data_IF_348941469318
#
_entry.id   IF_348941469318
#
_cell.length_a   1.000
_cell.length_b   1.000
_cell.length_c   1.000
_cell.angle_alpha   90.00
_cell.angle_beta   90.00
_cell.angle_gamma   90.00
#
_symmetry.space_group_name_H-M   'P 1'
#
loop_
_entity.id
_entity.type
_entity.pdbx_description
1 polymer ?
#
# COMPACT_ATOMS: atom_id res chain seq x y z
N UNK A 1 -28.65 11.98 -5.85
CA UNK A 1 -27.95 12.80 -4.76
C UNK A 1 -27.40 11.68 -3.82
N UNK A 2 -27.76 10.70 -3.04
CA UNK A 2 -26.96 9.54 -2.28
C UNK A 2 -26.21 8.83 -2.30
N UNK A 3 -26.95 7.99 -3.68
CA UNK A 3 -25.84 7.55 -4.51
C UNK A 3 -24.51 7.88 -4.54
N UNK A 4 -24.31 9.39 -5.53
CA UNK A 4 -23.13 10.08 -5.50
C UNK A 4 -22.48 10.12 -4.04
N UNK A 5 -23.02 10.61 -3.18
CA UNK A 5 -22.37 11.15 -2.07
C UNK A 5 -21.30 9.52 -1.40
N UNK A 6 -22.44 8.45 -1.53
CA UNK A 6 -22.30 7.46 -1.67
C UNK A 6 -20.55 6.94 -2.18
N UNK A 7 -20.47 7.21 -3.74
CA UNK A 7 -19.34 7.08 -4.30
C UNK A 7 -18.58 7.88 -4.13
N UNK A 8 -18.70 9.44 -4.28
CA UNK A 8 -17.43 9.81 -3.54
C UNK A 8 -16.99 10.00 -2.60
N UNK A 9 -17.52 9.34 -1.29
CA UNK A 9 -17.07 9.19 0.27
C UNK A 9 -16.64 7.72 -0.06
N UNK A 10 -16.92 6.87 -0.84
CA UNK A 10 -16.35 5.30 -1.11
C UNK A 10 -14.71 5.78 -1.74
N UNK A 11 -14.80 6.41 -3.17
CA UNK A 11 -13.64 7.14 -2.97
C UNK A 11 -12.24 7.61 -2.47
N UNK A 12 -12.67 8.85 -1.55
CA UNK A 12 -11.94 9.42 -1.09
C UNK A 12 -11.78 8.38 0.91
N UNK A 13 -12.54 7.52 0.81
CA UNK A 13 -11.62 6.57 2.12
C UNK A 13 -11.00 5.81 1.25
N UNK A 14 -10.84 5.03 -0.22
CA UNK A 14 -9.91 4.24 -1.00
C UNK A 14 -8.61 4.86 -0.81
N UNK A 15 -8.67 6.05 -1.01
CA UNK A 15 -7.93 7.10 -1.47
C UNK A 15 -7.00 7.53 -0.18
N UNK A 16 -7.74 7.55 0.74
CA UNK A 16 -7.17 7.99 1.84
C UNK A 16 -6.56 6.85 3.02
N UNK A 17 -6.93 5.53 2.57
CA UNK A 17 -6.55 4.02 2.99
C UNK A 17 -5.10 3.94 2.53
N UNK A 18 -4.81 4.23 0.52
CA UNK A 18 -4.10 4.16 -0.15
C UNK A 18 -2.80 4.88 0.70
N UNK A 19 -3.17 6.49 0.38
CA UNK A 19 -2.23 6.94 0.93
C UNK A 19 -1.48 6.82 2.13
N UNK A 20 -2.02 6.37 3.58
CA UNK A 20 -1.61 5.84 4.76
C UNK A 20 -0.80 4.72 4.36
N UNK A 21 -0.92 3.74 3.69
CA UNK A 21 -0.10 2.74 3.38
C UNK A 21 1.12 2.76 2.73
N UNK A 22 0.87 3.87 1.82
CA UNK A 22 2.39 4.46 1.61
C UNK A 22 3.44 5.07 2.25
N UNK A 23 2.87 6.36 3.01
CA UNK A 23 3.49 6.76 4.15
C UNK A 23 4.20 6.10 5.22
N UNK A 24 3.46 4.99 5.50
CA UNK A 24 4.29 4.35 6.86
C UNK A 24 4.98 3.01 6.14
N UNK A 25 5.14 2.95 4.98
CA UNK A 25 5.95 1.95 4.65
C UNK A 25 7.45 2.09 5.17
N UNK A 26 8.23 2.20 3.65
CA UNK A 26 10.12 1.29 4.62
C UNK A 26 10.70 2.29 5.14
N UNK A 27 10.16 3.37 5.54
CA UNK A 27 11.45 4.49 6.25
C UNK A 27 12.32 3.54 7.49
N UNK A 28 12.34 2.70 7.57
CA UNK A 28 13.19 1.90 8.64
C UNK A 28 14.11 0.70 8.16
N UNK A 29 14.44 0.33 6.59
CA UNK A 29 15.27 -0.07 6.15
C UNK A 29 16.40 0.48 5.78
N UNK A 30 17.62 0.01 6.56
CA UNK A 30 18.68 0.44 6.84
C UNK A 30 19.42 1.56 5.77
N UNK A 31 19.47 2.68 6.05
CA UNK A 31 19.71 3.58 4.85
C UNK A 31 21.39 3.18 4.52
N UNK A 32 21.95 2.37 5.14
CA UNK A 32 22.99 1.80 4.32
C UNK A 32 23.10 0.30 3.25
N UNK A 33 22.11 0.49 3.32
CA UNK A 33 21.31 -0.90 1.99
C UNK A 33 21.48 -0.26 0.62
N UNK A 34 22.06 -1.11 -0.47
CA UNK A 34 22.31 -1.26 -1.61
C UNK A 34 21.52 -2.45 -2.71
N UNK A 35 20.63 -1.92 -3.21
CA UNK A 35 20.12 -2.96 -4.20
C UNK A 35 20.97 -2.70 -5.66
N UNK A 36 21.44 -3.97 -6.35
CA UNK A 36 22.44 -4.12 -7.76
C UNK A 36 21.42 -4.84 -8.65
N UNK A 37 20.92 -3.83 -9.50
CA UNK A 37 20.29 -4.66 -10.46
C UNK A 37 21.46 -4.83 -12.40
N UNK A 38 20.91 -5.40 -12.93
CA UNK A 38 21.21 -5.28 -14.71
C UNK A 38 20.73 -3.97 -15.03
N UNK A 39 21.70 -3.04 -15.76
CA UNK A 39 21.23 -2.13 -16.84
C UNK A 39 20.61 -2.23 -17.56
N UNK A 40 19.32 -2.15 -17.63
CA UNK A 40 18.70 -2.39 -18.63
C UNK A 40 17.32 -3.36 -18.68
N UNK A 41 17.11 -4.16 -17.52
CA UNK A 41 16.05 -4.57 -17.10
C UNK A 41 15.75 -6.22 -17.56
N UNK A 42 16.74 -6.41 -18.48
CA UNK A 42 15.97 -8.02 -19.12
C UNK A 42 17.30 -8.99 -19.25
N UNK A 43 18.05 -8.81 -18.65
CA UNK A 43 19.50 -9.86 -17.79
C UNK A 43 19.47 -10.10 -16.55
N UNK A 44 19.60 -11.37 -16.05
CA UNK A 44 20.04 -11.37 -15.29
C UNK A 44 21.32 -11.30 -14.25
N UNK A 45 21.62 -11.71 -13.51
CA UNK A 45 23.13 -10.88 -12.65
C UNK A 45 23.95 -12.33 -12.56
N UNK A 46 24.79 -12.88 -13.59
CA UNK A 46 25.70 -13.51 -13.08
C UNK A 46 26.44 -13.68 -11.84
N UNK A 47 25.92 -14.83 -11.24
CA UNK A 47 26.69 -15.25 -9.48
C UNK A 47 27.92 -14.83 -9.35
N UNK A 48 28.95 -15.22 -10.50
CA UNK A 48 30.33 -14.92 -10.42
C UNK A 48 30.62 -13.78 -10.08
N UNK A 49 30.05 -11.97 -10.51
CA UNK A 49 30.17 -11.01 -10.36
C UNK A 49 29.99 -10.22 -8.49
N UNK A 50 29.46 -11.23 -7.64
CA UNK A 50 29.35 -11.45 -6.19
C UNK A 50 30.31 -11.42 -5.54
N UNK A 51 31.98 -11.99 -5.85
CA UNK A 51 32.98 -11.94 -5.37
C UNK A 51 33.50 -10.76 -5.28
N UNK A 52 33.52 -10.49 -6.73
CA UNK A 52 33.78 -9.12 -6.89
C UNK A 52 33.01 -6.91 -6.21
N UNK A 53 32.03 -7.79 -5.85
CA UNK A 53 31.07 -6.98 -5.51
C UNK A 53 31.40 -6.70 -3.79
N UNK A 54 31.70 -7.81 -3.03
CA UNK A 54 32.50 -8.42 -1.38
C UNK A 54 33.57 -8.01 -1.54
N UNK A 55 34.67 -7.79 -2.44
CA UNK A 55 35.67 -7.20 -2.51
C UNK A 55 35.76 -5.51 -2.27
N UNK A 56 34.80 -4.78 -2.20
CA UNK A 56 34.89 -3.36 -2.30
C UNK A 56 34.97 -2.90 -1.05
N UNK A 57 35.82 -2.35 -0.12
CA UNK A 57 36.60 -2.31 1.04
C UNK A 57 35.33 -1.62 1.90
N UNK A 58 34.46 -0.71 1.24
CA UNK A 58 33.19 -0.13 2.18
C UNK A 58 31.85 -1.20 2.32
N UNK A 59 32.00 -2.66 1.37
CA UNK A 59 30.93 -3.44 1.83
C UNK A 59 31.32 -4.31 3.03
N UNK A 60 30.12 -4.30 3.81
CA UNK A 60 29.72 -5.00 4.81
C UNK A 60 29.83 -6.43 5.09
N UNK A 61 28.43 -6.47 3.82
CA UNK A 61 27.93 -8.03 3.48
C UNK A 61 27.06 -7.63 2.22
N UNK A 62 27.23 -8.71 1.49
CA UNK A 62 26.81 -8.92 0.00
C UNK A 62 25.88 -10.41 0.09
N UNK A 63 24.44 -10.37 -0.20
CA UNK A 63 23.74 -11.55 -0.42
C UNK A 63 23.29 -11.38 -2.29
N UNK A 64 23.34 -13.16 -2.41
CA UNK A 64 22.61 -12.92 -4.39
C UNK A 64 21.14 -13.12 -3.83
N UNK A 65 20.08 -12.66 -4.99
CA UNK A 65 18.25 -12.93 -4.67
C UNK A 65 18.53 -13.57 -6.23
N UNK A 66 17.75 -14.46 -5.75
CA UNK A 66 17.19 -15.13 -7.62
C UNK A 66 15.50 -15.04 -6.84
N UNK A 67 14.54 -14.92 -7.76
CA UNK A 67 13.19 -15.07 -7.61
C UNK A 67 12.80 -16.33 -8.78
N UNK A 68 11.36 -16.23 -8.22
CA UNK A 68 10.41 -17.30 -8.85
C UNK A 68 9.25 -17.57 -8.67
N UNK A 69 7.98 -17.33 -9.30
CA UNK A 69 6.80 -17.90 -9.60
C UNK A 69 6.43 -18.79 -9.69
N UNK A 70 5.71 -19.39 -8.49
CA UNK A 70 5.38 -21.01 -8.53
C UNK A 70 3.80 -20.69 -7.86
N UNK A 71 3.16 -21.66 -7.66
CA UNK A 71 1.74 -22.33 -7.05
C UNK A 71 1.55 -23.26 -6.14
N UNK A 72 0.80 -23.07 -5.52
CA UNK A 72 0.72 -23.93 -4.56
C UNK A 72 -1.13 -24.83 -4.27
N UNK A 73 -1.29 -25.90 -4.06
CA UNK A 73 -2.69 -26.14 -4.50
C UNK A 73 -3.51 -26.45 -5.26
N UNK A 74 -4.60 -26.71 -5.30
CA UNK A 74 -5.56 -27.01 -6.33
C UNK A 74 -5.78 -26.02 -7.08
N UNK A 75 -6.08 -24.81 -6.23
CA UNK A 75 -6.89 -23.34 -6.41
C UNK A 75 -5.57 -23.07 -7.23
N UNK A 76 -4.15 -23.30 -7.49
CA UNK A 76 -3.19 -22.77 -8.09
C UNK A 76 -2.52 -21.40 -7.31
N UNK A 77 -3.10 -21.09 -6.29
CA UNK A 77 -2.38 -20.17 -5.55
C UNK A 77 -0.90 -19.46 -6.41
N UNK A 78 -0.76 -18.21 -6.96
CA UNK A 78 0.94 -17.77 -6.83
C UNK A 78 1.44 -17.52 -5.50
N UNK A 79 2.82 -18.19 -5.11
CA UNK A 79 3.59 -18.00 -3.91
C UNK A 79 5.16 -17.55 -5.08
N UNK A 80 5.38 -16.63 -4.31
CA UNK A 80 6.83 -16.19 -4.67
C UNK A 80 7.91 -17.14 -3.45
N UNK A 81 8.99 -17.21 -4.43
CA UNK A 81 9.95 -17.97 -3.92
C UNK A 81 11.32 -17.43 -4.79
N UNK A 82 11.78 -17.27 -3.19
CA UNK A 82 13.20 -16.34 -3.38
C UNK A 82 14.53 -17.35 -2.86
N UNK A 83 15.14 -17.41 -4.02
CA UNK A 83 16.46 -18.34 -3.47
C UNK A 83 17.60 -17.25 -2.84
N UNK A 84 18.27 -17.35 -1.83
CA UNK A 84 19.11 -16.51 -1.32
C UNK A 84 20.62 -16.66 -0.63
N UNK A 85 21.40 -15.86 -0.35
CA UNK A 85 22.45 -16.10 0.08
C UNK A 85 22.41 -16.28 1.84
N UNK A 86 21.67 -17.39 2.53
CA UNK A 86 21.43 -17.68 3.64
C UNK A 86 22.14 -16.86 4.77
N UNK A 87 23.34 -17.23 5.21
CA UNK A 87 23.78 -16.33 5.69
C UNK A 87 24.10 -14.92 5.61
N UNK A 88 24.75 -13.97 4.71
CA UNK A 88 24.63 -13.03 4.52
C UNK A 88 23.07 -12.07 4.13
N UNK A 89 22.02 -12.76 3.57
CA UNK A 89 20.86 -12.19 3.91
C UNK A 89 20.46 -11.93 5.49
N UNK A 90 20.30 -13.46 6.10
CA UNK A 90 20.10 -12.87 7.84
C UNK A 90 20.96 -11.62 8.42
N UNK A 91 22.12 -11.56 8.23
CA UNK A 91 22.94 -11.18 8.55
C UNK A 91 22.69 -9.19 8.12
N UNK A 92 22.48 -9.00 6.86
CA UNK A 92 21.80 -7.81 6.43
C UNK A 92 20.03 -7.64 6.80
N UNK A 93 19.28 -9.05 6.72
CA UNK A 93 17.65 -8.38 6.97
C UNK A 93 17.67 -8.22 8.79
N UNK A 94 18.72 -8.73 9.30
CA UNK A 94 18.05 -8.13 11.23
C UNK A 94 17.05 -8.87 11.84
N UNK A 95 16.18 -10.06 11.22
CA UNK A 95 15.49 -10.66 11.60
C UNK A 95 15.28 -11.48 12.78
N UNK A 96 16.32 -12.18 13.47
CA UNK A 96 16.93 -12.62 14.30
C UNK A 96 16.81 -11.47 15.46
N UNK A 97 17.41 -10.41 14.99
CA UNK A 97 17.71 -9.50 16.32
C UNK A 97 16.36 -8.61 16.22
N UNK A 98 15.49 -8.64 15.39
CA UNK A 98 14.20 -8.03 15.20
C UNK A 98 12.98 -8.77 15.99
N UNK A 99 13.53 -10.09 16.34
CA UNK A 99 12.80 -11.06 16.79
C UNK A 99 11.52 -11.50 15.88
N UNK A 100 11.75 -11.35 14.74
CA UNK A 100 10.99 -11.86 13.26
C UNK A 100 11.21 -13.05 12.81
N UNK A 101 12.03 -13.60 13.48
CA UNK A 101 12.52 -15.05 13.23
C UNK A 101 13.17 -15.72 14.49
N UNK A 102 12.61 -16.59 15.14
CA UNK A 102 13.51 -17.17 15.98
C UNK A 102 15.19 -17.87 15.76
N UNK A 103 15.54 -17.70 16.78
CA UNK A 103 17.02 -17.71 16.49
C UNK A 103 17.57 -19.80 16.32
N UNK A 104 16.62 -20.33 17.12
CA UNK A 104 16.48 -21.88 16.68
C UNK A 104 15.96 -21.94 15.24
N UNK A 105 15.35 -21.43 15.03
CA UNK A 105 14.67 -21.85 13.08
C UNK A 105 15.99 -21.53 12.65
N UNK A 106 16.30 -19.91 12.59
CA UNK A 106 17.45 -19.71 11.61
C UNK A 106 18.98 -20.40 11.59
N UNK A 107 18.82 -21.09 13.29
CA UNK A 107 20.12 -22.33 12.99
C UNK A 107 19.51 -23.34 11.78
N UNK A 108 18.13 -23.89 12.51
CA UNK A 108 17.55 -24.98 11.53
C UNK A 108 17.65 -24.96 9.87
N UNK A 109 17.28 -23.81 9.61
CA UNK A 109 17.59 -23.72 8.28
C UNK A 109 19.16 -23.20 7.61
N UNK A 110 19.90 -22.86 8.30
CA UNK A 110 21.37 -22.68 8.11
C UNK A 110 22.15 -24.46 8.33
N UNK A 111 21.33 -24.93 9.02
CA UNK A 111 22.05 -26.18 8.17
C UNK A 111 21.12 -27.24 7.45
N UNK A 112 19.89 -27.12 7.73
CA UNK A 112 19.35 -27.94 6.17
C UNK A 112 19.35 -27.10 5.01
N UNK A 113 20.43 -28.16 4.11
CA UNK A 113 20.35 -27.01 2.72
C UNK A 113 19.05 -27.13 1.88
N UNK A 114 18.27 -27.91 2.16
CA UNK A 114 16.74 -28.11 1.65
C UNK A 114 15.59 -27.50 1.96
N UNK A 115 16.08 -26.80 3.54
CA UNK A 115 15.27 -26.29 4.20
C UNK A 115 14.49 -24.69 3.46
N UNK A 116 13.75 -24.24 4.24
CA UNK A 116 13.19 -23.26 3.84
C UNK A 116 12.22 -22.35 5.06
N UNK A 117 12.45 -21.36 5.27
CA UNK A 117 11.96 -19.96 5.71
C UNK A 117 10.78 -19.46 5.00
N UNK A 118 9.41 -19.92 5.96
CA UNK A 118 8.22 -18.93 5.08
C UNK A 118 7.81 -17.73 5.70
N UNK A 119 7.06 -17.08 5.04
CA UNK A 119 6.38 -16.27 5.01
C UNK A 119 4.88 -16.24 6.12
N UNK A 120 4.77 -15.53 7.49
CA UNK A 120 4.18 -15.89 8.48
C UNK A 120 2.23 -15.78 7.79
N UNK A 121 2.53 -14.72 6.39
CA UNK A 121 1.24 -14.84 5.91
C UNK A 121 0.68 -16.13 5.26
N UNK A 122 1.60 -16.44 4.26
CA UNK A 122 1.83 -17.65 3.45
C UNK A 122 1.51 -19.04 4.56
N UNK A 123 2.30 -19.09 5.43
CA UNK A 123 2.13 -20.00 6.32
C UNK A 123 0.43 -20.39 6.69
N UNK A 124 0.16 -18.92 7.51
CA UNK A 124 -1.05 -18.81 7.89
C UNK A 124 -2.12 -19.55 6.49
N UNK A 125 -2.53 -18.54 5.87
CA UNK A 125 -3.04 -18.91 4.69
C UNK A 125 -3.48 -20.02 3.98
N UNK A 126 -1.90 -20.74 4.04
CA UNK A 126 -1.58 -21.61 3.35
C UNK A 126 -2.29 -23.47 4.10
N UNK A 127 -2.23 -22.60 5.52
CA UNK A 127 -2.16 -23.76 6.64
C UNK A 127 -0.52 -24.84 6.87
N UNK A 128 0.26 -24.15 6.13
CA UNK A 128 2.05 -24.64 6.26
C UNK A 128 2.27 -24.46 7.90
N UNK A 129 3.29 -25.77 7.90
CA UNK A 129 3.31 -25.71 9.63
C UNK A 129 4.80 -25.85 9.55
N UNK A 130 5.83 -25.81 10.51
CA UNK A 130 7.06 -26.30 10.50
C UNK A 130 7.45 -27.56 10.98
N UNK A 131 8.62 -28.14 9.90
CA UNK A 131 8.72 -29.40 9.97
C UNK A 131 7.53 -29.82 8.81
N UNK A 132 6.99 -29.59 7.75
CA UNK A 132 6.44 -30.20 7.20
C UNK A 132 7.34 -29.76 5.48
N UNK A 133 7.21 -30.99 4.72
CA UNK A 133 7.27 -30.97 3.53
C UNK A 133 6.51 -30.26 2.03
N UNK A 134 6.87 -29.76 1.65
CA UNK A 134 6.18 -28.98 0.53
C UNK A 134 6.26 -29.05 -0.79
N UNK A 135 5.29 -29.38 -1.37
CA UNK A 135 5.83 -28.84 -3.19
C UNK A 135 4.67 -28.35 -3.82
N UNK A 136 5.78 -27.24 -4.65
CA UNK A 136 5.36 -26.02 -4.89
C UNK A 136 5.51 -26.47 -6.69
N UNK A 137 4.17 -26.25 -7.88
CA UNK A 137 4.06 -26.33 -9.01
C UNK A 137 4.46 -25.16 -9.95
N UNK A 138 5.22 -25.22 -11.10
CA UNK A 138 5.62 -24.27 -11.92
C UNK A 138 4.41 -23.50 -12.40
N UNK A 139 4.76 -21.79 -12.53
CA UNK A 139 3.70 -21.50 -13.41
C UNK A 139 4.66 -20.66 -14.85
N UNK A 140 3.61 -20.33 -15.32
CA UNK A 140 4.44 -19.53 -16.63
C UNK A 140 5.28 -18.76 -16.37
N UNK A 141 6.76 -19.13 -16.98
CA UNK A 141 7.95 -18.08 -16.58
C UNK A 141 8.63 -18.72 -15.54
N UNK A 142 8.51 -19.80 -14.84
CA UNK A 142 9.68 -21.00 -14.49
C UNK A 142 9.92 -21.90 -14.92
N UNK A 143 10.95 -22.61 -13.70
CA UNK A 143 11.14 -23.62 -14.73
C UNK A 143 10.30 -24.82 -14.41
N UNK A 144 10.49 -25.42 -15.57
CA UNK A 144 9.18 -26.66 -15.69
C UNK A 144 9.21 -27.74 -15.00
N UNK A 145 9.20 -28.06 -13.52
CA UNK A 145 9.57 -29.10 -12.43
C UNK A 145 9.03 -28.30 -11.18
N UNK A 146 8.94 -29.12 -10.67
CA UNK A 146 8.13 -29.22 -9.01
C UNK A 146 9.66 -28.83 -8.11
N UNK A 147 9.01 -27.97 -7.33
CA UNK A 147 9.87 -27.32 -6.28
C UNK A 147 9.63 -27.87 -4.98
N UNK A 148 10.23 -28.99 -4.57
CA UNK A 148 9.78 -29.84 -2.68
C UNK A 148 11.01 -28.74 -1.71
N UNK A 149 10.57 -28.82 -0.39
CA UNK A 149 11.36 -28.02 0.13
C UNK A 149 10.44 -28.45 1.48
N UNK A 150 11.35 -28.64 2.53
CA UNK A 150 10.97 -28.49 4.16
C UNK A 150 11.07 -27.48 4.62
N UNK A 151 9.64 -26.98 5.53
CA UNK A 151 9.79 -25.56 6.39
C UNK A 151 10.53 -25.83 7.92
N UNK A 152 11.66 -25.51 7.92
CA UNK A 152 12.78 -25.04 8.81
C UNK A 152 11.68 -24.10 9.60
N UNK A 153 11.36 -22.86 9.64
CA UNK A 153 10.78 -21.37 9.95
C UNK A 153 10.23 -20.81 9.60
N UNK A 154 9.32 -20.04 10.15
CA UNK A 154 8.45 -19.05 9.85
C UNK A 154 8.87 -17.89 10.16
N UNK A 155 8.84 -17.07 9.23
CA UNK A 155 9.43 -15.32 9.18
C UNK A 155 8.32 -14.55 9.97
N UNK A 156 7.98 -14.09 10.98
CA UNK A 156 6.54 -13.14 12.04
C UNK A 156 6.66 -12.04 10.74
N UNK A 157 5.58 -10.96 10.51
CA UNK A 157 5.21 -9.96 9.67
C UNK A 157 5.81 -8.65 11.02
N UNK A 158 6.79 -8.45 10.18
CA UNK A 158 7.52 -7.24 10.79
C UNK A 158 6.70 -6.19 10.10
N UNK A 159 6.59 -4.82 11.43
CA UNK A 159 5.70 -3.97 10.62
C UNK A 159 7.30 -2.86 9.81
N UNK A 160 6.56 -2.84 8.91
CA UNK A 160 7.60 -1.96 7.58
C UNK A 160 7.50 -3.83 6.65
N UNK A 161 8.52 -3.21 5.79
CA UNK A 161 9.01 -3.85 4.39
C UNK A 161 9.07 -5.08 4.65
N UNK A 162 8.43 -6.36 4.25
CA UNK A 162 8.77 -7.69 4.14
C UNK A 162 10.02 -8.16 2.54
N UNK A 163 11.36 -8.10 3.61
CA UNK A 163 12.49 -8.43 2.44
C UNK A 163 12.20 -10.02 2.17
N UNK A 164 11.17 -10.48 2.64
CA UNK A 164 11.19 -11.74 2.52
C UNK A 164 10.23 -12.26 1.52
N UNK A 165 9.92 -12.97 0.74
CA UNK A 165 9.00 -13.52 -0.13
C UNK A 165 8.19 -14.91 0.85
N UNK A 166 7.49 -15.22 -0.19
CA UNK A 166 6.44 -16.54 0.56
C UNK A 166 7.44 -17.66 1.40
N UNK A 167 8.21 -17.81 0.44
CA UNK A 167 9.31 -19.06 0.72
C UNK A 167 10.76 -18.56 0.12
N UNK A 168 11.31 -18.81 1.26
CA UNK A 168 12.95 -18.41 1.00
C UNK A 168 14.00 -19.42 0.95
N UNK A 169 14.47 -19.86 0.28
CA UNK A 169 15.62 -20.85 0.01
C UNK A 169 16.31 -20.78 0.15
N UNK A 170 17.54 -21.83 0.36
CA UNK A 170 19.27 -21.35 -0.07
C UNK A 170 19.29 -21.12 -1.26
N UNK A 171 20.51 -20.07 -1.81
CA UNK A 171 20.51 -19.73 -2.80
C UNK A 171 21.49 -20.99 -3.79
N UNK A 172 21.75 -22.29 -3.00
CA UNK A 172 22.40 -23.06 -3.74
C UNK A 172 21.55 -23.92 -3.84
N UNK A 173 20.04 -23.98 -3.29
CA UNK A 173 19.30 -25.22 -3.62
C UNK A 173 18.53 -24.49 -4.76
N UNK A 174 18.42 -23.35 -4.94
CA UNK A 174 17.40 -22.61 -5.93
C UNK A 174 18.06 -22.50 -7.28
N UNK A 175 19.60 -22.77 -7.38
CA UNK A 175 20.58 -22.78 -8.23
C UNK A 175 20.49 -24.24 -9.00
N UNK A 176 20.09 -24.88 -8.20
CA UNK A 176 20.45 -26.29 -8.32
C UNK A 176 18.90 -26.35 -9.38
N UNK A 177 17.69 -26.39 -8.56
CA UNK A 177 16.56 -26.18 -9.13
C UNK A 177 16.49 -25.59 -10.18
N UNK A 178 16.56 -24.02 -10.79
CA UNK A 178 16.63 -23.58 -11.53
C UNK A 178 17.77 -23.94 -13.09
N UNK A 179 18.60 -24.33 -12.73
CA UNK A 179 19.96 -24.84 -13.62
C UNK A 179 20.30 -23.19 -14.33
N UNK A 180 20.39 -22.59 -13.00
CA UNK A 180 20.75 -21.21 -13.59
C UNK A 180 21.98 -20.57 -12.74
N UNK A 181 23.12 -20.07 -13.31
CA UNK A 181 24.13 -19.16 -12.94
C UNK A 181 23.96 -18.10 -12.96
N UNK A 182 22.85 -17.69 -12.64
CA UNK A 182 22.38 -16.02 -12.89
C UNK A 182 21.26 -15.64 -11.54
N UNK A 183 21.29 -14.14 -10.82
CA UNK A 183 20.18 -14.31 -9.92
C UNK A 183 20.00 -12.92 -10.42
N UNK A 184 18.68 -12.16 -10.18
CA UNK A 184 17.87 -11.00 -10.33
C UNK A 184 18.42 -10.10 -9.84
N UNK A 185 18.94 -10.28 -8.36
CA UNK A 185 19.83 -9.23 -8.05
C UNK A 185 20.68 -9.16 -6.77
N UNK A 186 21.12 -7.93 -6.50
CA UNK A 186 22.23 -8.24 -4.85
C UNK A 186 21.85 -7.58 -4.19
N UNK A 187 22.04 -7.81 -3.07
CA UNK A 187 22.02 -6.44 -2.04
C UNK A 187 22.90 -6.56 -1.18
N UNK A 188 23.02 -5.26 -0.99
CA UNK A 188 24.65 -4.98 -0.38
C UNK A 188 24.38 -4.33 0.31
N UNK A 189 24.90 -4.56 1.90
CA UNK A 189 24.96 -3.45 3.24
C UNK A 189 26.58 -3.03 3.26
N UNK A 190 26.60 -1.79 3.21
CA UNK A 190 27.88 -0.66 3.03
C UNK A 190 27.76 -0.81 5.08
N UNK A 191 29.15 -0.56 4.96
CA UNK A 191 29.70 -0.43 6.68
C UNK A 191 29.14 0.90 7.14
N UNK A 192 28.87 2.16 6.45
CA UNK A 192 28.41 3.42 7.08
C UNK A 192 27.44 3.75 5.99
N UNK A 193 26.32 4.83 6.51
CA UNK A 193 25.50 5.03 5.85
C UNK A 193 25.45 5.84 5.25
N UNK A 194 26.68 6.51 5.03
CA UNK A 194 27.15 8.01 4.30
C UNK A 194 27.78 7.50 3.49
N UNK A 195 28.46 6.02 3.42
CA UNK A 195 29.32 5.80 1.96
C UNK A 195 28.49 4.90 1.27
N UNK A 196 27.17 4.73 0.93
CA UNK A 196 26.57 3.72 0.38
C UNK A 196 26.09 4.91 -0.74
N UNK A 197 25.93 5.68 -1.11
CA UNK A 197 25.89 6.73 -2.53
C UNK A 197 27.27 6.54 -3.06
N UNK A 198 28.64 7.15 -2.13
CA UNK A 198 29.89 6.68 -2.62
C UNK A 198 29.80 5.22 -3.43
N UNK A 199 29.61 4.34 -2.71
CA UNK A 199 29.71 2.89 -2.77
C UNK A 199 29.16 2.84 -4.13
N UNK A 200 27.47 2.88 -4.29
CA UNK A 200 27.28 2.76 -5.50
C UNK A 200 27.42 3.47 -6.87
N UNK A 201 28.25 4.90 -6.82
CA UNK A 201 29.09 5.26 -7.98
C UNK A 201 30.02 4.22 -8.16
N UNK A 202 31.10 4.14 -7.13
CA UNK A 202 31.78 3.24 -7.49
C UNK A 202 31.80 1.79 -8.41
N UNK A 203 31.32 0.88 -7.66
CA UNK A 203 30.09 -0.17 -8.55
C UNK A 203 29.74 0.05 -9.38
N UNK A 204 28.82 0.76 -9.91
CA UNK A 204 28.84 1.42 -11.15
C UNK A 204 29.86 1.94 -12.30
N UNK A 205 30.75 2.57 -11.83
CA UNK A 205 31.81 2.98 -12.68
C UNK A 205 32.85 1.56 -12.91
N UNK A 206 32.94 0.65 -11.91
CA UNK A 206 33.71 -0.56 -12.03
C UNK A 206 33.15 -1.54 -13.41
N UNK A 207 32.30 -1.65 -12.99
CA UNK A 207 31.20 -2.56 -14.04
C UNK A 207 30.49 -1.80 -15.20
N UNK A 208 30.59 -0.57 -15.57
CA UNK A 208 30.35 0.77 -16.11
C UNK A 208 30.74 -0.01 -18.39
N UNK A 209 32.37 -0.50 -18.30
CA UNK A 209 32.09 -1.57 -19.41
C UNK A 209 32.32 -2.40 -19.46
N UNK A 210 31.13 -3.79 -18.17
CA UNK A 210 31.55 -4.85 -18.62
C UNK A 210 30.45 -5.01 -20.01
N UNK A 211 30.71 -6.81 -19.51
CA UNK A 211 29.33 -7.32 -20.33
C UNK A 211 28.23 -7.75 -19.70
N UNK A 212 27.90 -7.22 -18.58
CA UNK A 212 26.58 -7.15 -17.54
C UNK A 212 27.01 -5.31 -16.86
N UNK A 213 26.54 -4.19 -17.66
CA UNK A 213 26.36 -2.90 -16.96
C UNK A 213 25.36 -3.02 -15.65
N UNK A 214 26.10 -2.67 -14.63
CA UNK A 214 25.17 -2.86 -12.88
C UNK A 214 24.85 -1.16 -12.85
N UNK A 215 23.33 -1.79 -12.45
CA UNK A 215 22.90 -0.54 -11.94
C UNK A 215 22.79 -0.62 -10.23
N UNK A 216 23.30 0.43 -9.48
CA UNK A 216 23.33 0.01 -8.04
C UNK A 216 22.24 1.46 -7.53
N UNK A 217 21.33 1.14 -6.64
CA UNK A 217 20.56 2.16 -6.09
C UNK A 217 20.46 1.81 -4.76
N UNK A 218 20.88 3.18 -4.32
CA UNK A 218 20.80 2.72 -2.26
C UNK A 218 19.38 2.80 -1.97
N UNK A 219 18.84 1.73 -1.45
CA UNK A 219 17.57 1.85 -0.53
C UNK A 219 16.74 3.15 -0.39
N UNK A 220 17.11 4.19 0.28
CA UNK A 220 16.88 5.51 0.01
C UNK A 220 16.53 5.80 -0.83
N UNK A 221 17.23 6.12 -2.37
CA UNK A 221 17.11 6.63 -3.38
C UNK A 221 16.17 5.52 -4.40
N UNK A 222 15.80 4.25 -4.06
CA UNK A 222 14.51 3.52 -4.40
C UNK A 222 13.31 4.16 -3.77
N UNK A 223 13.48 4.27 -2.60
CA UNK A 223 11.97 4.90 -1.91
C UNK A 223 11.87 6.01 -2.19
N UNK A 224 13.10 7.21 -2.54
CA UNK A 224 12.72 8.61 -3.07
C UNK A 224 11.65 8.07 -4.57
N UNK A 225 12.47 7.47 -4.91
CA UNK A 225 11.87 7.19 -6.75
C UNK A 225 10.79 6.65 -6.64
N UNK A 226 10.50 6.18 -5.72
CA UNK A 226 8.71 5.16 -5.77
C UNK A 226 7.86 6.26 -5.23
N UNK A 227 8.18 7.02 -3.81
CA UNK A 227 7.80 8.17 -3.57
C UNK A 227 7.57 9.14 -4.69
N UNK A 228 8.06 9.53 -5.96
CA UNK A 228 8.38 10.59 -6.13
C UNK A 228 7.17 10.42 -7.48
N UNK A 229 6.97 8.84 -7.92
CA UNK A 229 6.29 7.71 -8.53
C UNK A 229 4.91 8.75 -8.35
N UNK A 230 4.84 8.00 -6.83
CA UNK A 230 3.51 8.44 -6.34
C UNK A 230 2.98 9.72 -6.15
N UNK A 231 3.96 10.66 -5.72
CA UNK A 231 3.57 12.21 -5.78
C UNK A 231 2.97 12.36 -6.83
N UNK A 232 3.21 12.05 -8.57
CA UNK A 232 2.45 12.76 -9.42
C UNK A 232 1.01 11.73 -9.72
N UNK A 233 1.15 10.73 -8.47
CA UNK A 233 0.02 9.94 -8.93
C UNK A 233 -0.60 10.48 -8.05
N UNK A 234 -0.49 10.84 -6.44
CA UNK A 234 -1.38 11.61 -6.06
C UNK A 234 -1.52 12.75 -6.08
N UNK A 235 -1.08 13.70 -6.94
CA UNK A 235 -1.34 15.15 -7.19
C UNK A 235 -2.46 14.99 -8.79
N UNK A 236 -2.18 13.87 -9.35
CA UNK A 236 -3.64 13.62 -10.43
C UNK A 236 -4.70 13.51 -9.44
N UNK A 237 -4.54 11.86 -8.96
CA UNK A 237 -5.66 11.82 -8.04
C UNK A 237 -6.02 12.73 -7.07
N UNK A 238 -5.42 13.51 -6.38
CA UNK A 238 -5.88 14.78 -5.22
C UNK A 238 -6.86 15.56 -6.24
N UNK A 239 -6.11 15.90 -7.46
CA UNK A 239 -7.60 16.82 -8.90
C UNK A 239 -8.36 16.27 -9.18
N UNK A 240 -8.39 14.52 -8.77
CA UNK A 240 -10.10 13.94 -9.25
C UNK A 240 -10.89 14.29 -7.85
N UNK A 241 -10.04 13.86 -6.86
CA UNK A 241 -10.75 14.13 -5.58
C UNK A 241 -11.55 14.90 -5.67
N UNK A 242 -10.61 16.52 -5.73
CA UNK A 242 -11.37 17.86 -5.91
C UNK A 242 -12.21 18.12 -6.41
N UNK A 243 -12.30 17.35 -7.99
CA UNK A 243 -12.92 17.72 -9.18
C UNK A 243 -14.48 17.13 -8.32
N UNK A 244 -14.27 15.62 -7.97
CA UNK A 244 -15.42 15.24 -7.65
C UNK A 244 -16.15 16.20 -6.34
N UNK A 245 -15.44 16.18 -5.12
CA UNK A 245 -16.11 16.81 -4.44
C UNK A 245 -16.91 17.82 -4.66
N UNK A 246 -15.90 18.70 -5.91
CA UNK A 246 -17.13 19.83 -6.43
C UNK A 246 -17.88 19.71 -6.98
N UNK A 247 -17.91 18.80 -7.78
CA UNK A 247 -19.33 17.71 -8.72
C UNK A 247 -20.35 17.78 -7.54
N UNK A 248 -19.69 17.08 -6.28
CA UNK A 248 -21.09 16.66 -5.16
C UNK A 248 -21.75 18.21 -4.70
N UNK A 249 -20.46 18.85 -4.17
CA UNK A 249 -20.77 19.74 -3.63
C UNK A 249 -22.26 20.88 -4.68
N UNK A 250 -22.07 20.77 -5.88
CA UNK A 250 -23.08 21.14 -6.69
C UNK A 250 -24.22 20.43 -6.54
N UNK A 251 -24.29 18.96 -7.13
CA UNK A 251 -25.57 18.65 -7.02
C UNK A 251 -26.01 18.56 -5.70
N UNK A 252 -25.32 18.88 -4.23
CA UNK A 252 -26.07 18.79 -3.12
C UNK A 252 -26.75 20.28 -2.58
N UNK A 253 -26.03 21.00 -3.91
CA UNK A 253 -26.68 22.68 -3.53
C UNK A 253 -27.57 23.06 -3.98
N UNK A 254 -27.65 22.43 -5.26
CA UNK A 254 -28.65 22.16 -6.34
C UNK A 254 -30.16 21.54 -5.75
N UNK A 255 -29.87 20.41 -5.12
CA UNK A 255 -30.90 19.82 -4.19
C UNK A 255 -31.60 20.35 -3.04
N UNK A 256 -30.61 21.16 -2.63
CA UNK A 256 -31.00 21.58 -1.14
C UNK A 256 -31.84 23.30 -1.45
N UNK A 257 -31.55 23.94 -2.37
CA UNK A 257 -31.86 25.13 -3.05
C UNK A 257 -33.36 24.78 -3.25
N UNK A 258 -33.12 23.51 -4.44
CA UNK A 258 -34.70 23.21 -4.70
C UNK A 258 -35.73 22.64 -3.81
N UNK A 259 -35.57 21.83 -3.08
CA UNK A 259 -36.27 21.56 -1.90
C UNK A 259 -36.32 23.08 -0.85
N UNK A 260 -35.68 23.74 -0.42
CA UNK A 260 -36.37 24.95 -0.05
C UNK A 260 -36.96 25.68 -0.90
N UNK A 261 -37.14 26.25 -2.27
CA UNK A 261 -37.44 27.00 -3.07
C UNK A 261 -38.85 26.00 -3.37
N UNK A 262 -39.07 24.91 -3.08
CA UNK A 262 -40.45 24.30 -3.35
C UNK A 262 -41.34 24.53 -2.08
N UNK A 263 -40.84 24.35 -0.71
CA UNK A 263 -41.42 25.16 0.53
C UNK A 263 -40.98 26.18 1.18
N UNK A 264 -41.07 27.16 0.10
CA UNK A 264 -40.84 28.84 0.85
C UNK A 264 -41.84 28.90 1.37
N UNK A 265 -43.24 28.48 1.05
CA UNK A 265 -44.81 28.89 1.24
C UNK A 265 -44.76 28.35 2.72
N UNK A 266 -44.36 27.02 3.26
CA UNK A 266 -44.38 26.51 4.17
C UNK A 266 -43.62 27.41 5.11
N UNK A 267 -42.01 27.83 4.84
CA UNK A 267 -41.15 28.50 5.73
C UNK A 267 -42.12 30.29 5.78
N UNK A 268 -41.99 30.60 4.82
CA UNK A 268 -43.14 32.05 5.47
C UNK A 268 -44.09 31.90 6.13
N UNK A 269 -45.39 30.60 6.19
CA UNK A 269 -46.06 30.74 7.09
C UNK A 269 -45.74 30.45 8.73
N UNK A 270 -44.78 29.54 8.88
CA UNK A 270 -43.94 29.33 9.92
C UNK A 270 -43.27 30.53 10.32
N UNK A 271 -42.45 31.61 9.85
CA UNK A 271 -42.40 32.59 9.74
C UNK A 271 -43.12 33.37 10.47
N UNK A 272 -44.57 33.83 10.04
CA UNK A 272 -45.89 34.62 10.39
C UNK A 272 -46.56 34.08 11.44
N UNK A 273 -45.56 32.70 12.18
CA UNK A 273 -46.56 32.16 13.01
C UNK A 273 -45.45 32.59 14.37
N UNK A 274 -44.50 33.67 14.40
CA UNK A 274 -43.20 33.60 15.18
C UNK A 274 -42.16 32.78 15.18
N UNK A 275 -42.63 31.74 14.48
CA UNK A 275 -41.00 30.75 14.48
C UNK A 275 -39.69 32.02 14.15
N UNK A 276 -38.49 31.57 15.38
CA UNK A 276 -37.69 32.21 15.29
C UNK A 276 -36.52 32.37 14.19
N UNK A 277 -36.19 33.27 13.11
CA UNK A 277 -35.57 32.54 11.99
C UNK A 277 -34.45 31.75 12.26
N UNK A 278 -33.75 31.66 13.29
CA UNK A 278 -32.25 30.55 13.49
C UNK A 278 -32.96 29.08 13.46
N UNK A 279 -34.27 29.08 14.40
CA UNK A 279 -35.01 27.51 14.03
C UNK A 279 -35.43 26.96 12.80
N UNK A 280 -35.29 28.19 11.73
CA UNK A 280 -35.54 28.15 10.25
C UNK A 280 -34.03 27.29 9.82
N UNK A 281 -33.47 27.97 9.66
CA UNK A 281 -31.80 28.09 9.29
C UNK A 281 -31.33 26.53 10.02
N UNK A 282 -32.03 26.17 10.88
CA UNK A 282 -31.16 25.20 11.55
C UNK A 282 -32.20 23.64 10.84
N UNK A 283 -33.32 24.28 10.88
CA UNK A 283 -34.27 23.11 9.75
C UNK A 283 -33.33 22.60 8.48
N UNK A 284 -33.24 23.48 7.44
CA UNK A 284 -32.41 23.59 6.66
C UNK A 284 -31.01 22.79 6.96
N UNK A 285 -30.64 23.36 7.97
CA UNK A 285 -29.74 22.51 7.74
C UNK A 285 -29.42 20.71 8.04
N UNK A 286 -30.34 20.51 9.01
CA UNK A 286 -31.31 19.53 9.73
C UNK A 286 -31.16 18.19 8.17
N UNK A 287 -32.15 18.90 7.21
CA UNK A 287 -32.60 18.72 6.14
C UNK A 287 -31.13 18.14 5.42
N UNK A 288 -30.34 18.99 5.36
CA UNK A 288 -29.06 18.77 4.45
C UNK A 288 -28.18 17.46 4.68
N UNK A 289 -28.27 17.65 6.56
CA UNK A 289 -27.54 16.87 7.22
C UNK A 289 -27.73 15.55 6.61
N UNK A 290 -29.26 15.16 7.22
CA UNK A 290 -30.16 13.84 7.07
C UNK A 290 -29.79 13.33 5.77
N UNK A 291 -29.75 14.06 4.47
CA UNK A 291 -29.49 14.03 3.14
C UNK A 291 -28.09 13.51 3.22
N UNK A 292 -27.07 14.27 3.14
CA UNK A 292 -25.65 13.83 2.96
C UNK A 292 -24.83 13.03 3.58
N UNK A 293 -25.25 13.14 5.43
CA UNK A 293 -24.51 12.52 5.86
C UNK A 293 -24.60 10.75 6.09
N UNK A 294 -25.12 10.15 6.12
CA UNK A 294 -26.26 8.83 6.38
C UNK A 294 -25.23 8.35 4.88
N UNK A 295 -25.53 8.69 3.87
CA UNK A 295 -24.84 8.18 3.13
C UNK A 295 -23.00 8.46 2.64
N UNK A 296 -22.84 9.54 3.30
CA UNK A 296 -21.38 9.97 3.50
C UNK A 296 -20.63 8.41 4.32
N UNK A 297 -21.18 8.42 5.41
CA UNK A 297 -20.58 7.03 5.86
C UNK A 297 -20.69 6.04 5.12
N UNK A 298 -22.25 5.61 4.85
CA UNK A 298 -22.12 4.31 4.04
C UNK A 298 -20.64 4.20 2.74
N UNK A 299 -20.60 4.95 2.19
CA UNK A 299 -19.48 5.32 1.24
C UNK A 299 -18.09 4.83 2.39
N UNK A 300 -17.94 5.56 3.09
CA UNK A 300 -16.64 4.98 4.35
C UNK A 300 -16.90 3.73 4.66
N UNK A 301 -17.60 3.30 5.14
CA UNK A 301 -18.28 1.54 5.38
C UNK A 301 -17.92 0.94 4.07
N UNK A 302 -18.36 1.09 3.03
CA UNK A 302 -18.21 0.43 1.60
C UNK A 302 -16.66 0.82 1.73
N UNK A 303 -15.70 1.28 1.55
CA UNK A 303 -14.64 1.82 1.38
C UNK A 303 -13.66 0.67 2.24
N UNK A 304 -13.92 0.95 3.69
CA UNK A 304 -13.57 0.00 4.84
C UNK A 304 -13.85 -1.69 4.24
N UNK A 305 -15.25 -1.94 3.83
CA UNK A 305 -14.83 -3.29 3.63
C UNK A 305 -13.78 -3.88 2.45
N UNK A 306 -14.00 -2.91 1.20
CA UNK A 306 -13.43 -3.22 -0.11
C UNK A 306 -11.70 -2.92 0.42
N UNK A 307 -10.60 -2.36 1.54
CA UNK A 307 -10.16 -2.23 1.99
C UNK A 307 -9.45 -3.16 2.54
N UNK A 308 -10.75 -3.58 3.42
CA UNK A 308 -10.50 -5.25 3.94
C UNK A 308 -10.12 -6.43 3.35
N UNK A 309 -11.26 -6.53 2.45
CA UNK A 309 -11.07 -7.29 1.17
C UNK A 309 -9.89 -7.87 0.42
N UNK A 310 -9.40 -6.63 0.58
CA UNK A 310 -7.84 -6.46 -0.76
C UNK A 310 -7.10 -6.68 0.12
N UNK A 311 -7.05 -6.16 1.40
CA UNK A 311 -6.18 -6.40 2.68
C UNK A 311 -5.55 -8.10 2.44
N UNK A 312 -6.70 -8.50 2.97
CA UNK A 312 -6.87 -9.87 3.11
C UNK A 312 -6.71 -11.33 2.21
N UNK A 313 -6.59 -10.84 0.53
CA UNK A 313 -6.85 -11.62 0.06
C UNK A 313 -5.67 -11.87 -1.39
N UNK A 314 -5.19 -10.58 -1.64
CA UNK A 314 -4.58 -10.76 -3.10
C UNK A 314 -3.48 -9.92 -3.45
N UNK A 315 -3.33 -9.11 -2.29
CA UNK A 315 -2.11 -7.58 -2.66
C UNK A 315 -1.15 -7.78 -1.56
N UNK A 316 -1.17 -8.57 -0.50
CA UNK A 316 -0.55 -8.28 0.27
C UNK A 316 0.43 -6.92 0.91
N UNK A 317 -0.53 -5.83 0.47
CA UNK A 317 0.34 -4.24 0.15
C UNK A 317 0.39 -4.12 1.52
N UNK A 318 1.55 -3.96 2.28
CA UNK A 318 1.83 -3.81 3.75
C UNK A 318 1.08 -2.23 3.98
N UNK A 319 0.19 -2.07 5.25
CA UNK A 319 0.36 -0.78 5.55
C UNK A 319 -1.62 -0.47 4.70
N UNK A 320 -1.79 -0.90 3.73
CA UNK A 320 -3.28 -0.04 3.54
C UNK A 320 -4.48 -0.44 4.71
N UNK A 321 -5.14 0.60 5.17
CA UNK A 321 -5.37 -0.01 6.39
C UNK A 321 -6.60 1.51 6.56
N UNK A 322 -8.08 1.46 6.66
CA UNK A 322 -8.67 2.93 7.15
C UNK A 322 -7.87 3.33 8.53
N UNK A 323 -7.51 4.38 8.78
CA UNK A 323 -7.59 5.31 9.79
C UNK A 323 -8.75 5.37 10.40
N UNK A 324 -8.39 6.09 11.81
CA UNK A 324 -9.43 6.44 12.14
C UNK A 324 -9.31 8.42 11.70
N UNK A 325 -8.07 8.53 11.89
CA UNK A 325 -7.48 9.93 11.13
C UNK A 325 -8.57 10.44 9.86
N UNK A 326 -8.32 9.07 8.91
CA UNK A 326 -9.12 9.39 7.57
C UNK A 326 -10.36 9.00 7.77
N UNK A 327 -11.17 8.87 8.63
CA UNK A 327 -12.61 8.77 8.93
C UNK A 327 -12.84 9.91 9.65
N UNK A 328 -12.20 10.33 10.56
CA UNK A 328 -12.26 12.05 11.00
C UNK A 328 -12.47 12.83 10.00
N UNK A 329 -11.51 12.61 8.87
CA UNK A 329 -11.10 13.73 7.92
C UNK A 329 -12.34 13.74 6.68
N UNK A 330 -13.00 12.43 6.55
CA UNK A 330 -13.90 12.34 5.97
C UNK A 330 -15.06 12.67 6.54
N UNK A 331 -15.57 12.96 7.43
CA UNK A 331 -16.43 13.28 8.42
C UNK A 331 -16.54 14.42 7.99
N UNK A 332 -15.18 15.24 8.84
CA UNK A 332 -14.90 17.09 8.56
C UNK A 332 -15.51 17.77 6.86
N UNK A 333 -15.24 16.78 5.88
CA UNK A 333 -15.66 17.06 4.75
C UNK A 333 -17.23 16.81 4.63
N UNK A 334 -18.20 15.57 5.40
CA UNK A 334 -19.14 15.87 5.20
C UNK A 334 -19.92 16.89 5.65
N UNK A 335 -19.51 17.06 6.79
CA UNK A 335 -20.05 18.24 7.42
C UNK A 335 -19.78 19.76 6.64
N UNK A 336 -18.41 20.16 6.31
CA UNK A 336 -18.81 20.80 5.63
C UNK A 336 -19.04 21.56 4.30
N UNK A 337 -19.28 19.91 3.51
CA UNK A 337 -20.17 20.22 2.33
C UNK A 337 -22.12 20.36 2.89
N UNK A 338 -22.61 19.94 4.10
CA UNK A 338 -23.07 20.33 4.66
C UNK A 338 -23.61 21.82 4.61
N UNK A 339 -22.86 22.40 5.39
CA UNK A 339 -22.61 23.67 6.00
C UNK A 339 -22.93 24.47 4.63
N UNK A 340 -21.69 24.34 3.17
CA UNK A 340 -21.38 24.86 2.50
C UNK A 340 -23.19 25.28 1.27
N UNK A 341 -23.57 23.82 1.29
CA UNK A 341 -24.59 22.86 0.53
C UNK A 341 -25.86 24.05 1.08
N UNK A 342 -26.07 24.05 2.55
CA UNK A 342 -27.09 24.89 2.60
C UNK A 342 -27.31 26.01 3.61
N UNK A 343 -25.53 27.28 3.08
CA UNK A 343 -25.71 28.54 3.73
C UNK A 343 -26.97 29.55 2.86
N UNK A 344 -26.50 29.50 1.27
CA UNK A 344 -27.19 30.50 0.91
C UNK A 344 -28.64 29.80 0.35
N UNK A 345 -29.24 28.41 0.66
CA UNK A 345 -30.49 28.05 0.76
C UNK A 345 -31.07 28.82 2.15
N UNK A 346 -30.13 28.61 3.27
CA UNK A 346 -30.59 29.01 4.45
C UNK A 346 -30.74 30.76 4.53
N UNK A 347 -29.59 31.60 3.88
CA UNK A 347 -29.73 32.81 4.00
C UNK A 347 -31.14 33.24 2.95
N UNK A 348 -31.79 32.68 2.17
CA UNK A 348 -33.07 33.08 1.51
C UNK A 348 -34.03 32.86 2.41
N UNK A 349 -34.01 31.91 3.33
CA UNK A 349 -35.51 31.33 4.49
C UNK A 349 -34.82 32.92 5.34
N UNK A 350 -33.97 33.22 5.68
CA UNK A 350 -33.83 34.05 6.60
C UNK A 350 -34.33 35.71 5.75
N UNK A 351 -34.23 35.97 5.06
CA UNK A 351 -34.82 37.15 3.85
C UNK A 351 -35.95 37.33 3.06
N UNK A 352 -36.72 35.99 3.74
CA UNK A 352 -38.09 35.97 2.87
C UNK A 352 -38.78 37.39 3.15
N UNK A 353 -39.88 37.74 2.78
CA UNK A 353 -40.65 38.98 2.96
C UNK A 353 -42.24 38.04 3.08
N UNK A 354 -42.42 37.89 4.25
CA UNK A 354 -43.76 37.16 4.33
C UNK A 354 -44.57 37.41 3.73
N UNK A 355 -45.25 38.86 3.48
CA UNK A 355 -46.03 39.51 2.89
C UNK A 355 -46.13 39.47 1.61
N UNK A 356 -44.82 39.02 0.41
CA UNK A 356 -45.10 39.06 -0.54
C UNK A 356 -45.30 37.31 -1.51
N UNK A 357 -44.56 36.49 -0.38
CA UNK A 357 -44.99 35.38 -0.50
C UNK A 357 -46.41 34.68 -0.43
N UNK A 358 -47.35 35.44 0.75
CA UNK A 358 -48.61 34.86 1.04
C UNK A 358 -49.24 35.52 -0.11
N UNK A 359 -49.32 36.53 -0.57
CA UNK A 359 -49.63 37.32 -1.77
C UNK A 359 -49.40 36.59 -3.34
N UNK A 360 -48.39 35.53 -3.49
CA UNK A 360 -48.41 34.87 -4.87
C UNK A 360 -48.94 33.78 -4.80
N UNK A 361 -49.55 32.54 -3.60
CA UNK A 361 -50.13 31.56 -3.65
C UNK A 361 -51.65 31.74 -3.40
#
# INVERSE_FOLDING_TARGET
MGLSTLVAFMLLGFFLAIRHGFAVGPVQLGANLLLIEPRGGTTQLPIGLLPTVRSFPQVRAAAAIGGASMRYGADARPVGVEGLSAKAFLAISGLVRAGALPGAEARAWLADRTGALVSAASAHHNGWRIGQDLVLHPMRGAPQRDLTFHVDGVIAKRNGVNFASDVNLHLGYYRRWTHQDTVDAFVVQARHARQADALAGAIERRFANSTTPLRTQTFKSLLQGIVERLANVNAITSLVIVASLFGLFLICFNTVIHSVSERLGEFALLKAVGFVPARLVWLVFLEAFLAIFPAAAAGMLCAGLIVHAIADEKLQLPGIMLTPAAVAVSALIAIGLVILSSLLPALRVVRLNCGQVLRKG
#
